data_IF_591049465134
#
_entry.id   IF_591049465134
#
_cell.length_a   1.000
_cell.length_b   1.000
_cell.length_c   1.000
_cell.angle_alpha   90.00
_cell.angle_beta   90.00
_cell.angle_gamma   90.00
#
_symmetry.space_group_name_H-M   'P 1'
#
loop_
_entity.id
_entity.type
_entity.pdbx_description
1 polymer ?
#
# COMPACT_ATOMS: atom_id res chain seq x y z
N UNK A 1 -3.54 5.94 -18.03
CA UNK A 1 -3.57 5.52 -16.83
C UNK A 1 -4.73 4.82 -15.64
N UNK A 2 -4.60 3.60 -15.02
CA UNK A 2 -5.71 3.06 -13.98
C UNK A 2 -4.80 3.28 -12.97
N UNK A 3 -5.64 2.90 -11.59
CA UNK A 3 -5.23 2.79 -10.34
C UNK A 3 -5.80 2.15 -9.50
N UNK A 4 -5.88 1.17 -9.01
CA UNK A 4 -6.71 -0.03 -8.46
C UNK A 4 -6.43 -0.24 -7.04
N UNK A 5 -6.77 0.04 -6.17
CA UNK A 5 -6.17 -0.07 -4.83
C UNK A 5 -7.35 -1.59 -4.15
N UNK A 6 -6.11 -2.45 -3.19
CA UNK A 6 -6.35 -3.66 -3.08
C UNK A 6 -6.58 -4.05 -1.36
N UNK A 7 -7.07 -4.29 -1.01
CA UNK A 7 -7.44 -4.66 0.87
C UNK A 7 -7.63 -5.73 1.44
N UNK A 8 -7.36 -6.37 2.58
CA UNK A 8 -7.63 -7.73 2.98
C UNK A 8 -7.13 -7.77 4.65
N UNK A 9 -7.74 -8.52 5.22
CA UNK A 9 -6.57 -8.64 5.95
C UNK A 9 -5.46 -9.60 5.98
N UNK A 10 -4.47 -9.77 6.83
CA UNK A 10 -3.26 -10.40 7.05
C UNK A 10 -3.42 -12.27 6.49
N UNK A 11 -3.42 -13.01 5.84
CA UNK A 11 -3.71 -14.27 5.44
C UNK A 11 -5.22 -14.27 4.92
N UNK A 12 -5.57 -13.12 4.57
CA UNK A 12 -6.77 -13.47 3.23
C UNK A 12 -6.18 -13.58 2.09
N UNK A 13 -4.60 -13.95 1.69
CA UNK A 13 -4.96 -14.27 0.19
C UNK A 13 -4.73 -13.29 -0.57
N UNK A 14 -4.81 -12.13 -0.47
CA UNK A 14 -4.63 -10.35 -1.37
C UNK A 14 -3.16 -10.40 -2.06
N UNK A 15 -2.43 -11.47 -1.42
CA UNK A 15 -1.00 -10.95 -1.94
C UNK A 15 -0.96 -12.49 -3.16
N UNK A 16 -1.57 -13.02 -2.80
CA UNK A 16 -2.02 -14.25 -3.96
C UNK A 16 -2.38 -14.01 -5.63
N UNK A 17 -3.73 -12.93 -5.02
CA UNK A 17 -4.47 -12.14 -6.07
C UNK A 17 -3.70 -11.49 -6.51
N UNK A 18 -2.82 -10.33 -6.12
CA UNK A 18 -1.78 -9.74 -6.90
C UNK A 18 -0.54 -10.30 -7.91
N UNK A 19 -0.16 -11.39 -7.33
CA UNK A 19 0.69 -12.12 -7.86
C UNK A 19 0.01 -12.66 -9.40
N UNK A 20 -1.02 -13.08 -9.28
CA UNK A 20 -1.69 -13.83 -10.32
C UNK A 20 -2.09 -12.23 -11.38
N UNK A 21 -1.97 -11.31 -11.11
CA UNK A 21 -2.15 -9.79 -12.24
C UNK A 21 -0.40 -8.96 -12.41
N UNK A 22 0.26 -9.41 -11.88
CA UNK A 22 1.35 -8.85 -11.75
C UNK A 22 1.69 -8.62 -12.88
N UNK A 23 1.67 -9.32 -14.38
CA UNK A 23 2.04 -9.08 -15.48
C UNK A 23 1.10 -8.24 -16.17
N UNK A 24 -0.36 -7.66 -15.52
CA UNK A 24 -1.36 -6.76 -16.10
C UNK A 24 -0.39 -5.48 -15.99
N UNK A 25 0.13 -5.16 -14.67
CA UNK A 25 0.51 -3.88 -14.56
C UNK A 25 1.62 -3.34 -13.13
N UNK A 26 1.90 -2.14 -12.58
CA UNK A 26 2.91 -2.05 -11.91
C UNK A 26 2.04 -2.26 -10.62
N UNK A 27 2.83 -2.96 -9.16
CA UNK A 27 2.28 -3.02 -8.29
C UNK A 27 2.96 -2.13 -6.89
N UNK A 28 2.40 -1.61 -6.37
CA UNK A 28 2.92 -0.64 -5.25
C UNK A 28 2.72 -1.11 -4.09
N UNK A 29 3.66 -1.81 -3.64
CA UNK A 29 2.95 -1.87 -1.86
C UNK A 29 3.60 -0.77 -0.98
N UNK A 30 2.70 -0.43 -0.50
CA UNK A 30 2.33 0.91 0.71
C UNK A 30 3.70 0.40 1.82
N UNK A 31 3.68 -0.85 2.14
CA UNK A 31 4.91 -1.19 3.28
C UNK A 31 6.22 -1.10 2.47
N UNK A 32 6.14 -0.96 0.97
CA UNK A 32 8.15 -0.75 0.85
C UNK A 32 8.11 0.59 1.08
N UNK A 33 7.33 1.87 1.11
CA UNK A 33 7.71 3.43 1.89
C UNK A 33 8.20 3.37 3.12
N UNK A 34 7.64 1.96 3.91
CA UNK A 34 7.92 1.99 5.27
C UNK A 34 9.47 1.64 5.32
N UNK A 35 9.47 0.79 4.51
CA UNK A 35 10.63 0.24 4.52
C UNK A 35 12.22 0.75 3.75
N UNK A 36 12.18 1.54 2.40
CA UNK A 36 12.86 2.21 2.10
C UNK A 36 12.69 3.19 3.81
N UNK A 37 12.17 4.38 4.39
CA UNK A 37 12.30 4.50 5.36
C UNK A 37 13.43 4.16 6.54
N UNK A 38 13.59 2.95 7.02
CA UNK A 38 14.09 1.98 7.89
C UNK A 38 15.19 2.17 7.13
N UNK A 39 15.68 1.35 6.05
CA UNK A 39 16.51 1.48 5.27
C UNK A 39 17.42 2.94 5.14
N UNK A 40 16.51 4.19 5.20
CA UNK A 40 17.26 5.24 5.00
C UNK A 40 17.62 5.63 6.81
N UNK A 41 17.20 5.56 7.64
CA UNK A 41 17.92 5.47 8.61
C UNK A 41 18.68 4.40 9.75
N UNK A 42 18.82 3.21 8.72
CA UNK A 42 19.78 2.25 8.93
C UNK A 42 19.11 1.30 10.10
N UNK A 43 18.15 1.43 9.95
CA UNK A 43 16.99 -0.12 11.12
C UNK A 43 16.55 -0.60 10.83
N UNK A 44 16.83 -2.36 11.15
CA UNK A 44 16.66 -2.85 10.45
C UNK A 44 15.01 -3.72 10.64
N UNK A 45 14.65 -3.66 9.25
CA UNK A 45 13.42 -3.84 8.48
C UNK A 45 12.74 -5.55 9.26
N UNK A 46 12.16 -5.15 11.06
CA UNK A 46 11.76 -6.01 11.20
C UNK A 46 10.00 -5.26 11.26
N UNK A 47 9.03 -6.27 11.44
CA UNK A 47 7.99 -6.01 11.96
C UNK A 47 7.83 -4.98 12.85
N UNK A 48 8.48 -5.48 13.87
CA UNK A 48 8.04 -4.60 15.27
C UNK A 48 8.78 -2.88 14.71
N UNK A 49 9.55 -2.51 14.10
CA UNK A 49 10.21 -1.51 13.47
C UNK A 49 9.64 -0.82 12.56
N UNK A 50 9.49 -1.54 11.82
CA UNK A 50 7.88 -1.19 10.22
C UNK A 50 7.03 -0.37 11.03
N UNK A 51 6.28 -1.38 11.99
CA UNK A 51 5.08 -0.69 13.18
C UNK A 51 5.43 0.89 13.50
N UNK A 52 6.66 0.58 14.54
CA UNK A 52 7.04 1.79 14.91
C UNK A 52 7.19 2.94 13.77
N UNK A 53 7.89 2.81 12.89
CA UNK A 53 8.20 4.15 11.81
C UNK A 53 6.73 4.47 10.97
N UNK A 54 5.71 3.52 10.99
CA UNK A 54 4.82 3.58 10.05
C UNK A 54 3.68 4.27 10.78
N UNK A 55 3.95 4.32 12.45
CA UNK A 55 3.30 4.43 13.45
C UNK A 55 3.64 6.40 13.93
N UNK A 56 5.07 6.25 13.67
CA UNK A 56 5.60 7.97 14.02
C UNK A 56 5.44 8.51 12.56
N UNK A 57 5.45 7.85 11.35
CA UNK A 57 5.38 8.66 10.28
C UNK A 57 3.87 9.14 10.44
N UNK A 58 2.67 8.26 10.53
CA UNK A 58 1.36 9.06 10.80
C UNK A 58 1.42 10.13 12.11
N UNK A 59 2.35 10.02 12.69
CA UNK A 59 2.07 11.06 13.94
C UNK A 59 2.28 11.95 13.55
N UNK A 60 3.30 12.45 12.54
CA UNK A 60 4.30 13.55 12.42
C UNK A 60 4.14 14.41 11.29
N UNK A 61 3.73 13.58 10.17
CA UNK A 61 2.83 13.92 9.11
C UNK A 61 1.48 13.55 8.22
N UNK A 62 0.58 12.83 9.37
CA UNK A 62 -0.99 12.60 9.22
C UNK A 62 -0.77 11.36 9.34
N UNK A 63 -2.19 10.40 8.74
CA UNK A 63 -2.52 9.40 8.51
C UNK A 63 -2.22 9.80 6.49
N UNK A 64 -2.39 10.06 6.13
CA UNK A 64 -2.30 10.10 4.61
C UNK A 64 -0.86 10.19 3.96
N UNK A 65 -0.08 10.35 5.06
CA UNK A 65 1.43 10.16 4.46
C UNK A 65 2.00 9.38 3.46
N UNK A 66 1.40 8.17 4.18
CA UNK A 66 2.30 6.46 3.28
C UNK A 66 1.09 6.58 1.57
N UNK A 67 0.41 7.55 1.88
CA UNK A 67 -0.74 7.01 0.55
C UNK A 67 0.01 8.21 -0.24
N UNK A 68 0.49 9.41 0.16
CA UNK A 68 0.97 10.44 -0.32
C UNK A 68 2.23 10.53 -0.99
N UNK A 69 3.09 9.36 -0.43
CA UNK A 69 4.56 9.07 -0.83
C UNK A 69 4.25 8.15 -2.59
N UNK A 70 3.42 7.36 -2.28
CA UNK A 70 2.73 6.21 -3.02
C UNK A 70 1.98 6.83 -4.68
N UNK A 71 1.62 8.23 -4.53
CA UNK A 71 1.21 9.18 -5.37
C UNK A 71 2.02 9.88 -5.98
N UNK A 72 2.79 10.26 -5.32
CA UNK A 72 4.20 10.82 -5.90
C UNK A 72 5.24 10.25 -6.53
N UNK A 73 5.41 8.71 -6.49
CA UNK A 73 5.73 7.77 -7.07
C UNK A 73 5.43 7.00 -8.04
N UNK A 74 3.80 7.05 -8.20
CA UNK A 74 2.45 6.41 -9.69
C UNK A 74 3.34 7.55 -10.36
N UNK A 75 3.13 8.96 -10.25
CA UNK A 75 3.23 10.26 -11.09
C UNK A 75 5.11 9.96 -11.95
N UNK A 76 6.02 9.23 -11.34
CA UNK A 76 6.55 9.17 -12.02
C UNK A 76 7.45 7.81 -12.35
N UNK A 77 6.22 7.03 -12.50
CA UNK A 77 6.50 5.33 -13.42
C UNK A 77 5.58 5.50 -14.73
N UNK A 78 5.93 5.01 -15.49
CA UNK A 78 5.71 4.75 -16.67
C UNK A 78 4.55 3.07 -16.69
N UNK A 79 3.35 3.26 -16.19
CA UNK A 79 2.85 2.15 -16.63
C UNK A 79 1.08 2.79 -16.67
N UNK A 80 0.36 1.63 -17.35
CA UNK A 80 -1.09 2.02 -18.16
C UNK A 80 -1.76 0.75 -17.20
N UNK A 81 -1.23 0.25 -15.99
CA UNK A 81 -2.08 0.47 -14.64
C UNK A 81 -1.64 0.12 -13.54
N UNK A 82 -1.69 0.65 -12.49
CA UNK A 82 -1.08 0.14 -10.97
C UNK A 82 -1.71 -0.61 -10.31
N UNK A 83 -1.35 -1.87 -9.20
CA UNK A 83 -1.98 -2.12 -8.14
C UNK A 83 -1.57 -1.46 -7.07
N UNK A 84 -2.22 -1.13 -5.75
CA UNK A 84 -1.71 -0.45 -4.43
C UNK A 84 -1.77 -1.34 -3.44
N UNK A 85 -1.58 -2.17 -3.25
CA UNK A 85 -1.33 -3.20 -1.91
C UNK A 85 -0.70 -2.37 -0.80
N UNK A 86 -1.75 -2.70 0.39
CA UNK A 86 -1.76 -2.46 1.50
C UNK A 86 -1.94 -1.52 2.28
N UNK A 87 -3.40 -0.88 1.33
CA UNK A 87 -4.16 -0.33 2.29
C UNK A 87 -4.95 -0.49 3.61
N UNK A 88 -4.85 0.65 4.53
CA UNK A 88 -5.27 0.59 6.07
C UNK A 88 -5.95 0.94 6.58
N UNK A 89 -6.31 2.34 5.82
CA UNK A 89 -7.27 3.86 6.15
C UNK A 89 -8.28 4.12 5.05
N UNK A 90 -9.25 5.04 5.52
CA UNK A 90 -10.58 5.54 4.71
C UNK A 90 -9.53 6.50 4.18
N UNK A 91 -8.48 6.97 4.93
CA UNK A 91 -7.59 8.43 4.94
C UNK A 91 -6.82 8.34 3.49
N UNK A 92 -6.30 7.15 3.34
CA UNK A 92 -5.17 6.82 2.40
C UNK A 92 -6.05 6.45 1.30
N UNK A 93 -7.37 5.76 1.44
CA UNK A 93 -8.50 5.92 0.19
C UNK A 93 -8.46 6.92 -0.72
N UNK A 94 -9.01 8.47 0.28
CA UNK A 94 -9.19 9.71 -0.03
C UNK A 94 -8.54 10.02 -0.83
N UNK A 95 -6.79 9.91 -0.78
CA UNK A 95 -5.52 10.65 -1.34
C UNK A 95 -5.58 10.29 -2.69
N UNK A 96 -5.73 8.95 -2.95
CA UNK A 96 -5.57 8.38 -3.81
C UNK A 96 -6.82 8.63 -4.76
N UNK A 97 -7.66 9.14 -4.36
CA UNK A 97 -9.16 9.55 -5.36
C UNK A 97 -9.40 10.78 -5.38
N UNK A 98 -8.66 12.15 -4.94
CA UNK A 98 -8.15 13.05 -5.20
C UNK A 98 -7.57 13.03 -6.64
N UNK A 99 -6.89 11.96 -7.13
CA UNK A 99 -6.21 11.99 -8.17
C UNK A 99 -7.09 11.39 -9.47
N UNK A 100 -7.26 9.94 -9.12
CA UNK A 100 -8.09 8.71 -9.84
C UNK A 100 -9.49 8.04 -9.29
N UNK A 101 -10.04 7.54 -10.24
CA UNK A 101 -11.52 7.21 -9.67
C UNK A 101 -11.11 6.27 -9.06
N UNK A 102 -10.17 5.26 -8.38
CA UNK A 102 -9.71 4.33 -7.39
C UNK A 102 -10.64 3.74 -7.21
N UNK A 103 -11.12 2.39 -7.92
CA UNK A 103 -12.09 1.33 -7.54
C UNK A 103 -10.89 0.47 -6.40
N UNK A 104 -12.22 -0.08 -5.56
CA UNK A 104 -11.37 -1.12 -4.43
C UNK A 104 -12.00 -2.04 -4.70
N UNK A 105 -10.99 -3.30 -4.38
CA UNK A 105 -10.48 -4.90 -4.14
C UNK A 105 -10.30 -5.27 -2.95
N UNK A 106 -11.13 -5.67 -2.43
CA UNK A 106 -11.51 -6.34 -1.25
C UNK A 106 -11.35 -7.98 -1.01
N UNK A 107 -10.54 -8.51 -0.67
CA UNK A 107 -9.74 -10.22 -0.14
C UNK A 107 -10.37 -10.72 1.13
N UNK A 108 -11.55 -11.16 1.19
CA UNK A 108 -12.10 -11.88 2.25
C UNK A 108 -12.15 -13.34 2.29
N UNK A 109 -11.52 -13.28 3.74
CA UNK A 109 -11.63 -14.76 3.69
C UNK A 109 -12.04 -15.43 5.39
N UNK A 110 -12.76 -16.39 5.17
CA UNK A 110 -13.44 -16.50 6.98
C UNK A 110 -12.33 -16.48 8.07
N UNK A 111 -12.43 -15.85 9.04
CA UNK A 111 -11.61 -16.01 10.09
C UNK A 111 -11.11 -17.38 10.31
N UNK A 112 -12.04 -18.29 10.28
CA UNK A 112 -11.82 -19.75 10.54
C UNK A 112 -10.80 -20.57 9.98
N UNK A 113 -10.41 -19.76 8.66
CA UNK A 113 -9.33 -20.70 7.59
C UNK A 113 -8.27 -19.78 7.30
N UNK A 114 -8.19 -19.03 8.59
CA UNK A 114 -7.41 -17.26 8.30
C UNK A 114 -5.76 -18.25 9.28
#
# INVERSE_FOLDING_TARGET
MKVIGFCGLPGSGKSTVLKAIEDLGTIITMGNVIRDEANHRNIAPSDENLGKIALELRKNYGPEIIAEKCVSLIKKLESNVFFIDGLRSMAEVIVFRKYWKFPLIATIVDEKIR
#
